data_IF_046371719132
#
_entry.id   IF_046371719132
#
_cell.length_a   1.000
_cell.length_b   1.000
_cell.length_c   1.000
_cell.angle_alpha   90.00
_cell.angle_beta   90.00
_cell.angle_gamma   90.00
#
_symmetry.space_group_name_H-M   'P 1'
#
loop_
_entity.id
_entity.type
_entity.pdbx_description
1 polymer ?
#
# COMPACT_ATOMS: atom_id res chain seq x y z
N UNK A 1 -19.63 -36.48 -21.78
CA UNK A 1 -20.26 -35.81 -21.26
C UNK A 1 -20.64 -36.07 -20.07
N UNK A 2 -22.21 -37.00 -20.10
CA UNK A 2 -22.74 -37.32 -18.67
C UNK A 2 -21.42 -38.20 -17.74
N UNK A 3 -21.00 -38.92 -18.33
CA UNK A 3 -19.84 -40.40 -17.63
C UNK A 3 -18.62 -39.36 -17.29
N UNK A 4 -18.52 -38.50 -17.86
CA UNK A 4 -17.14 -37.62 -17.67
C UNK A 4 -17.76 -36.47 -16.47
N UNK A 5 -18.80 -36.09 -16.20
CA UNK A 5 -19.76 -35.18 -15.13
C UNK A 5 -19.87 -35.92 -13.78
N UNK A 6 -20.60 -37.54 -14.11
CA UNK A 6 -20.28 -38.35 -13.03
C UNK A 6 -18.82 -38.57 -12.36
N UNK A 7 -17.72 -38.91 -13.38
CA UNK A 7 -16.61 -39.06 -12.77
C UNK A 7 -15.61 -37.91 -11.88
N UNK A 8 -15.77 -36.90 -12.47
CA UNK A 8 -15.38 -35.39 -12.18
C UNK A 8 -16.24 -34.82 -10.45
N UNK A 9 -17.27 -35.58 -10.70
CA UNK A 9 -17.92 -35.23 -9.42
C UNK A 9 -17.80 -36.02 -8.21
N UNK A 10 -17.48 -37.30 -8.67
CA UNK A 10 -17.32 -38.21 -7.34
C UNK A 10 -16.00 -38.14 -7.23
N UNK A 11 -14.70 -37.59 -8.17
CA UNK A 11 -13.32 -37.19 -7.65
C UNK A 11 -13.25 -36.01 -7.10
N UNK A 12 -13.80 -35.16 -7.50
CA UNK A 12 -13.51 -33.29 -6.84
C UNK A 12 -14.18 -33.39 -5.37
N UNK A 13 -15.20 -34.26 -5.19
CA UNK A 13 -16.16 -34.52 -4.02
C UNK A 13 -15.06 -35.50 -2.75
N UNK A 14 -14.45 -36.23 -3.28
CA UNK A 14 -13.39 -36.62 -2.23
C UNK A 14 -12.13 -35.82 -2.23
N UNK A 15 -11.92 -35.68 -3.06
CA UNK A 15 -10.07 -33.96 -3.01
C UNK A 15 -11.02 -33.32 -1.83
N UNK A 16 -12.04 -33.07 -2.03
CA UNK A 16 -12.53 -31.43 -1.16
C UNK A 16 -12.60 -32.43 0.49
N UNK A 17 -13.17 -33.25 0.81
CA UNK A 17 -13.56 -33.95 1.93
C UNK A 17 -11.86 -34.29 2.57
N UNK A 18 -10.96 -34.95 1.71
CA UNK A 18 -9.15 -35.56 2.35
C UNK A 18 -8.85 -33.74 2.59
N UNK A 19 -8.89 -32.72 1.79
CA UNK A 19 -8.65 -31.81 2.12
C UNK A 19 -9.34 -31.24 3.49
N UNK A 20 -10.10 -30.58 3.61
CA UNK A 20 -11.13 -30.49 5.02
C UNK A 20 -10.46 -31.23 5.54
N UNK A 21 -10.50 -32.53 6.43
CA UNK A 21 -10.12 -33.46 7.31
C UNK A 21 -9.02 -33.48 7.34
N UNK A 22 -7.93 -33.07 6.13
CA UNK A 22 -6.78 -32.69 6.11
C UNK A 22 -5.92 -30.97 7.39
N UNK A 23 -7.00 -30.16 7.35
CA UNK A 23 -6.62 -28.82 7.39
C UNK A 23 -7.89 -28.27 8.30
N UNK A 24 -8.73 -29.32 9.15
CA UNK A 24 -9.77 -28.77 10.29
C UNK A 24 -9.34 -28.19 11.61
N UNK A 25 -8.01 -28.86 11.60
CA UNK A 25 -7.41 -28.78 12.75
C UNK A 25 -6.92 -27.20 12.61
N UNK A 26 -6.39 -26.16 11.89
CA UNK A 26 -6.17 -25.05 11.57
C UNK A 26 -6.58 -24.65 12.04
N UNK A 27 -5.64 -23.70 12.79
CA UNK A 27 -6.63 -22.30 13.02
C UNK A 27 -5.45 -21.01 13.66
N UNK A 28 -5.64 -19.64 13.06
CA UNK A 28 -5.16 -18.69 13.64
C UNK A 28 -5.30 -18.47 14.81
N UNK A 29 -3.97 -17.95 15.46
CA UNK A 29 -4.43 -18.05 16.99
C UNK A 29 -4.47 -16.31 17.16
N UNK A 30 -4.11 -16.22 18.69
CA UNK A 30 -4.03 -14.49 19.40
C UNK A 30 -2.73 -14.17 19.42
N UNK A 31 -1.67 -15.01 19.09
CA UNK A 31 -0.32 -14.37 18.66
C UNK A 31 -0.13 -13.92 17.10
N UNK A 32 -1.09 -14.78 16.71
CA UNK A 32 -1.20 -14.10 15.15
C UNK A 32 -0.34 -15.36 14.09
N UNK A 33 0.17 -15.78 15.17
CA UNK A 33 0.40 -17.19 14.59
C UNK A 33 -0.28 -18.54 13.89
N UNK A 34 -0.52 -19.41 12.63
CA UNK A 34 -1.31 -20.59 12.46
C UNK A 34 -0.73 -21.56 12.56
N UNK A 35 -1.13 -21.77 13.57
CA UNK A 35 -1.36 -23.43 14.67
C UNK A 35 -2.23 -24.92 14.21
N UNK A 36 -1.49 -25.73 14.58
CA UNK A 36 -2.50 -27.46 14.47
C UNK A 36 -3.02 -27.00 15.72
N UNK A 37 -3.99 -28.20 15.84
CA UNK A 37 -4.39 -29.03 17.36
C UNK A 37 -3.71 -29.02 18.54
N UNK A 38 -2.56 -29.89 17.90
CA UNK A 38 -1.22 -30.08 18.97
C UNK A 38 0.11 -29.13 19.11
N UNK A 39 -0.64 -27.75 18.67
CA UNK A 39 0.12 -26.48 18.62
C UNK A 39 1.63 -26.27 17.97
N UNK A 40 1.38 -26.82 17.42
CA UNK A 40 2.90 -27.15 15.84
C UNK A 40 2.87 -25.77 15.24
N UNK A 41 3.18 -25.25 14.73
CA UNK A 41 3.42 -23.76 14.07
C UNK A 41 3.76 -24.46 12.24
N UNK A 42 2.61 -23.73 11.83
CA UNK A 42 2.94 -23.78 10.02
C UNK A 42 3.10 -22.69 9.65
N UNK A 43 2.45 -21.60 10.10
CA UNK A 43 3.11 -20.31 9.24
C UNK A 43 3.15 -18.93 10.60
N UNK A 44 4.15 -17.87 10.53
CA UNK A 44 4.53 -17.35 11.33
C UNK A 44 3.28 -16.15 11.39
N UNK A 45 2.63 -16.30 10.30
CA UNK A 45 1.89 -14.99 9.98
C UNK A 45 0.74 -16.15 9.07
N UNK A 46 -0.82 -15.60 8.86
CA UNK A 46 -1.60 -15.91 8.04
C UNK A 46 -1.40 -15.17 6.74
N UNK A 47 -0.94 -16.03 5.82
CA UNK A 47 -1.08 -15.50 4.09
C UNK A 47 0.39 -14.95 4.17
N UNK A 48 1.22 -15.38 5.16
CA UNK A 48 2.73 -14.13 5.54
C UNK A 48 2.42 -12.67 5.39
N UNK A 49 1.27 -12.21 5.25
CA UNK A 49 1.01 -10.95 5.46
C UNK A 49 -0.32 -10.54 6.65
N UNK A 50 -0.74 -11.11 7.38
CA UNK A 50 -1.40 -11.73 8.56
C UNK A 50 -2.98 -10.48 7.96
N UNK A 51 -3.27 -10.98 6.86
CA UNK A 51 -4.54 -10.50 6.21
C UNK A 51 -6.01 -11.04 5.78
N UNK A 52 -6.61 -10.74 6.08
CA UNK A 52 -8.40 -11.59 5.83
C UNK A 52 -8.27 -11.54 4.28
N UNK A 53 -8.50 -12.51 3.49
CA UNK A 53 -8.77 -12.77 2.10
C UNK A 53 -10.11 -12.00 1.75
N UNK A 54 -10.81 -12.20 2.75
CA UNK A 54 -12.15 -11.14 2.85
C UNK A 54 -12.08 -9.91 1.95
N UNK A 55 -11.09 -9.04 2.37
CA UNK A 55 -10.55 -7.86 2.75
C UNK A 55 -9.58 -7.36 1.45
N UNK A 56 -9.21 -8.47 1.04
CA UNK A 56 -8.11 -7.71 0.05
C UNK A 56 -8.81 -7.41 -1.33
N UNK A 57 -8.19 -6.63 -2.47
CA UNK A 57 -8.78 -6.36 -3.67
C UNK A 57 -7.31 -6.24 -4.77
N UNK A 58 -7.52 -6.73 -6.00
CA UNK A 58 -6.73 -6.52 -6.58
C UNK A 58 -6.78 -5.11 -7.03
N UNK A 59 -5.21 -4.65 -7.00
CA UNK A 59 -4.78 -3.60 -7.43
C UNK A 59 -3.08 -3.65 -8.21
N UNK A 60 -3.13 -2.44 -9.00
CA UNK A 60 -1.81 -2.46 -9.66
C UNK A 60 -0.86 -1.37 -8.90
N UNK A 61 0.60 -2.39 -8.78
CA UNK A 61 1.22 -1.53 -9.13
C UNK A 61 2.11 -0.48 -9.70
N UNK A 62 1.95 0.94 -9.56
CA UNK A 62 2.71 2.17 -10.38
C UNK A 62 3.69 2.26 -10.77
N UNK A 63 4.76 1.38 -9.91
CA UNK A 63 6.13 1.73 -9.85
C UNK A 63 6.69 0.68 -10.85
N UNK A 64 5.93 -0.49 -10.99
CA UNK A 64 6.69 -1.98 -11.49
C UNK A 64 6.88 -1.55 -13.29
N UNK A 65 6.04 -1.18 -14.12
CA UNK A 65 5.27 -1.42 -15.51
C UNK A 65 6.11 -0.17 -15.85
N UNK A 66 6.25 0.93 -15.64
CA UNK A 66 6.61 2.24 -16.91
C UNK A 66 8.35 1.95 -16.85
N UNK A 67 8.80 2.77 -17.83
CA UNK A 67 10.41 2.31 -17.94
C UNK A 67 10.99 3.64 -17.47
N UNK A 68 12.24 3.36 -17.02
CA UNK A 68 12.86 4.97 -15.89
C UNK A 68 12.37 6.14 -16.67
N UNK A 69 12.78 6.55 -18.04
CA UNK A 69 12.07 7.51 -17.70
C UNK A 69 10.69 8.24 -17.82
N UNK A 70 10.04 7.29 -17.65
CA UNK A 70 8.36 7.42 -18.01
C UNK A 70 8.01 7.39 -15.92
N UNK A 71 8.92 6.78 -15.23
CA UNK A 71 8.93 6.58 -13.89
C UNK A 71 9.37 7.79 -13.40
N UNK A 72 10.51 8.19 -13.51
CA UNK A 72 10.95 10.34 -13.26
C UNK A 72 10.49 10.74 -13.62
N UNK A 73 9.46 10.60 -14.54
CA UNK A 73 8.80 12.15 -15.12
C UNK A 73 7.30 11.72 -14.15
N UNK A 74 7.04 10.43 -13.80
CA UNK A 74 6.02 10.22 -12.94
C UNK A 74 6.15 10.71 -11.78
N UNK A 75 7.34 10.22 -10.92
CA UNK A 75 6.65 10.55 -9.46
C UNK A 75 8.20 11.08 -8.86
N UNK A 76 9.22 11.84 -10.15
CA UNK A 76 10.26 12.87 -9.35
C UNK A 76 9.73 13.97 -9.19
N UNK A 77 9.72 14.68 -8.12
CA UNK A 77 9.09 16.30 -8.29
C UNK A 77 10.10 17.56 -8.31
N UNK A 78 10.44 17.70 -9.63
CA UNK A 78 11.26 18.75 -9.31
C UNK A 78 10.83 20.20 -9.33
N UNK A 79 11.36 21.01 -8.45
CA UNK A 79 11.11 22.23 -7.96
C UNK A 79 11.64 23.12 -8.76
N UNK A 80 12.71 23.09 -9.30
CA UNK A 80 13.35 23.92 -10.36
C UNK A 80 12.55 24.73 -11.37
N UNK A 81 10.97 23.93 -11.35
CA UNK A 81 10.09 24.71 -12.38
C UNK A 81 8.87 25.14 -11.93
N UNK A 82 9.25 26.58 -11.59
CA UNK A 82 8.21 27.77 -10.73
C UNK A 82 6.49 27.64 -11.50
N UNK A 83 6.83 27.53 -12.82
CA UNK A 83 5.00 27.58 -13.68
C UNK A 83 4.67 26.67 -13.46
N UNK A 84 5.36 24.88 -13.48
CA UNK A 84 4.56 24.40 -12.95
C UNK A 84 4.00 24.39 -11.43
N UNK A 85 4.78 24.68 -10.33
CA UNK A 85 4.27 24.69 -8.95
C UNK A 85 3.35 26.03 -8.58
N UNK A 86 3.47 26.99 -9.24
CA UNK A 86 2.87 27.98 -9.54
C UNK A 86 1.05 27.51 -9.96
N UNK A 87 0.79 26.63 -10.53
CA UNK A 87 0.11 26.17 -11.27
C UNK A 87 -0.86 24.63 -10.06
N UNK A 88 -0.05 24.83 -9.38
CA UNK A 88 -0.05 23.46 -8.38
C UNK A 88 -0.40 23.72 -6.97
N UNK A 89 -0.02 24.77 -6.25
CA UNK A 89 -0.03 24.73 -5.47
C UNK A 89 -0.19 26.63 -4.91
N UNK A 90 -0.13 26.87 -4.08
CA UNK A 90 -0.57 28.71 -3.76
C UNK A 90 0.52 29.14 -3.68
N UNK A 91 1.18 30.66 -3.97
CA UNK A 91 1.91 31.08 -3.78
C UNK A 91 3.03 31.21 -2.67
N UNK A 92 2.18 31.08 -1.26
CA UNK A 92 2.81 30.76 -0.11
C UNK A 92 3.70 29.52 0.29
N UNK A 93 3.18 28.53 -0.55
CA UNK A 93 3.90 26.75 -0.63
C UNK A 93 5.27 27.25 -1.55
N UNK A 94 4.75 27.50 -2.17
CA UNK A 94 5.71 28.04 -3.71
C UNK A 94 6.99 28.78 -3.31
N UNK A 95 6.78 29.98 -2.09
CA UNK A 95 7.53 30.94 -1.76
C UNK A 95 8.62 29.78 -0.80
N UNK A 96 7.95 29.28 0.07
CA UNK A 96 8.26 28.20 1.25
C UNK A 96 9.36 27.01 0.65
N UNK A 97 8.97 26.47 -0.90
CA UNK A 97 9.83 25.25 -1.86
C UNK A 97 10.57 25.68 -1.87
N UNK A 98 10.95 27.33 -2.45
CA UNK A 98 11.91 27.78 -3.20
C UNK A 98 13.03 28.10 -2.01
N UNK A 99 12.54 28.36 -1.12
CA UNK A 99 13.52 29.25 0.29
C UNK A 99 14.10 27.98 0.86
N UNK A 100 13.36 27.14 1.13
CA UNK A 100 13.89 25.62 2.15
C UNK A 100 14.84 24.76 1.14
N UNK A 101 15.59 24.77 1.90
CA UNK A 101 16.71 23.64 1.54
C UNK A 101 16.19 22.25 1.85
N UNK A 102 15.92 22.19 3.23
CA UNK A 102 15.23 21.24 3.76
C UNK A 102 14.07 20.49 3.27
N UNK A 103 13.05 20.89 2.15
CA UNK A 103 11.99 20.78 1.60
C UNK A 103 12.85 19.90 0.76
N UNK A 104 13.55 20.36 -0.03
CA UNK A 104 14.47 19.89 -1.18
C UNK A 104 15.07 18.54 -0.93
N UNK A 105 16.04 18.86 0.23
CA UNK A 105 16.52 17.06 0.51
C UNK A 105 15.51 16.33 1.04
N UNK A 106 14.72 16.26 1.90
CA UNK A 106 12.80 15.13 1.97
C UNK A 106 12.71 14.92 0.64
N UNK A 107 12.31 15.93 -0.55
CA UNK A 107 12.05 15.34 -1.68
C UNK A 107 13.29 14.17 -2.33
N UNK A 108 14.20 14.58 -2.42
CA UNK A 108 15.51 13.97 -2.88
C UNK A 108 15.67 12.54 -2.26
N UNK A 109 15.00 12.09 -0.80
CA UNK A 109 14.65 11.22 -0.05
C UNK A 109 13.96 10.43 -0.15
N UNK A 110 12.46 11.16 -0.46
CA UNK A 110 11.56 10.31 -1.47
C UNK A 110 11.86 9.61 -2.50
N UNK A 111 12.49 10.63 -3.00
CA UNK A 111 12.63 9.49 -4.61
C UNK A 111 13.72 8.29 -4.09
N UNK A 112 14.70 8.48 -3.99
CA UNK A 112 15.40 7.44 -3.56
C UNK A 112 15.31 6.31 -2.81
N UNK A 113 13.83 6.32 -1.80
CA UNK A 113 13.10 5.38 -1.48
C UNK A 113 12.38 4.84 -2.64
N UNK A 114 11.79 5.68 -3.40
CA UNK A 114 11.20 4.92 -4.57
C UNK A 114 11.77 4.11 -5.72
N UNK A 115 13.20 3.90 -5.44
CA UNK A 115 13.96 3.54 -6.48
C UNK A 115 13.84 2.28 -5.70
N UNK A 116 14.80 2.58 -4.64
CA UNK A 116 14.44 1.25 -3.88
C UNK A 116 13.07 0.20 -3.99
N UNK A 117 12.46 0.83 -3.64
CA UNK A 117 11.10 -0.50 -3.76
C UNK A 117 11.06 -0.78 -4.89
N UNK A 118 11.58 -0.27 -6.28
CA UNK A 118 11.13 -0.47 -7.91
C UNK A 118 11.97 -1.57 -7.84
N UNK A 119 13.27 -1.76 -7.33
CA UNK A 119 14.32 -2.56 -7.35
C UNK A 119 14.24 -3.76 -6.67
N UNK A 120 12.97 -3.44 -5.41
CA UNK A 120 12.97 -4.75 -5.11
C UNK A 120 11.49 -5.36 -5.42
N UNK A 121 11.23 -4.77 -5.78
CA UNK A 121 9.40 -4.95 -6.62
C UNK A 121 9.81 -5.81 -7.99
N UNK A 122 10.61 -5.80 -8.66
CA UNK A 122 11.28 -6.08 -9.43
C UNK A 122 11.92 -7.47 -9.05
N UNK A 123 12.65 -7.48 -8.16
CA UNK A 123 13.01 -8.97 -7.48
C UNK A 123 12.16 -9.51 -7.25
N UNK A 124 11.25 -9.35 -6.78
CA UNK A 124 10.08 -10.02 -6.36
C UNK A 124 9.23 -10.07 -7.44
N UNK A 125 8.51 -9.58 -8.50
CA UNK A 125 8.12 -9.67 -9.41
C UNK A 125 8.72 -9.90 -11.00
N UNK A 126 9.68 -10.86 -11.28
CA UNK A 126 10.66 -10.95 -12.21
C UNK A 126 9.26 -11.18 -13.73
N UNK A 127 8.62 -11.66 -13.58
CA UNK A 127 7.60 -11.23 -15.12
C UNK A 127 6.50 -10.05 -15.05
N UNK A 128 7.27 -9.09 -13.88
CA UNK A 128 6.76 -7.50 -14.50
C UNK A 128 4.95 -8.09 -14.34
N UNK A 129 4.97 -8.49 -13.73
CA UNK A 129 2.51 -8.51 -13.27
C UNK A 129 2.54 -7.29 -12.60
N UNK A 130 1.89 -6.47 -12.58
CA UNK A 130 1.59 -4.96 -11.60
C UNK A 130 0.38 -5.52 -10.85
N UNK A 131 -0.50 -6.73 -11.37
CA UNK A 131 -1.78 -6.77 -10.15
C UNK A 131 -1.07 -7.94 -9.88
N UNK A 132 -1.97 -6.96 -8.23
CA UNK A 132 -1.17 -7.80 -6.96
C UNK A 132 -2.92 -7.89 -6.16
N UNK A 133 -2.46 -8.13 -5.29
CA UNK A 133 -3.94 -8.41 -4.45
C UNK A 133 -3.27 -8.08 -2.83
N UNK A 134 -4.46 -6.65 -2.51
CA UNK A 134 -3.35 -6.31 -1.09
C UNK A 134 -4.41 -5.72 -1.16
N UNK A 135 -4.92 -5.03 0.43
CA UNK A 135 -5.98 -4.56 1.30
C UNK A 135 -6.54 -3.26 0.93
N UNK A 136 -7.42 -2.15 0.98
CA UNK A 136 -7.72 -1.17 1.31
C UNK A 136 -7.35 -0.49 -0.55
N UNK A 137 -8.54 0.07 -1.23
CA UNK A 137 -8.00 0.16 -2.44
C UNK A 137 -7.86 1.57 -2.52
N UNK A 138 -6.53 1.70 -2.50
CA UNK A 138 -6.20 3.66 -2.42
C UNK A 138 -6.98 4.02 -3.58
N UNK A 139 -6.77 4.13 -5.00
CA UNK A 139 -7.27 4.63 -5.30
C UNK A 139 -8.78 4.92 -5.86
N UNK A 140 -10.04 4.05 -4.70
CA UNK A 140 -11.45 4.21 -4.77
C UNK A 140 -11.42 5.29 -3.86
N UNK A 141 -10.38 4.90 -2.21
CA UNK A 141 -10.43 5.80 -1.33
C UNK A 141 -10.04 7.72 -1.73
N UNK A 142 -8.91 7.49 -2.40
CA UNK A 142 -8.40 8.59 -3.02
C UNK A 142 -9.77 9.47 -3.86
N UNK A 143 -10.17 8.46 -4.46
CA UNK A 143 -11.59 8.79 -4.94
C UNK A 143 -12.98 9.58 -4.36
N UNK A 144 -13.01 8.24 -3.36
CA UNK A 144 -14.13 9.31 -2.18
C UNK A 144 -14.13 10.44 -1.87
N UNK A 145 -12.82 10.44 -1.30
CA UNK A 145 -12.23 11.74 -1.02
C UNK A 145 -12.27 13.06 -1.67
N UNK A 146 -11.73 12.92 -3.02
CA UNK A 146 -12.41 14.26 -3.90
C UNK A 146 -14.01 14.37 -3.82
N UNK A 147 -14.71 13.33 -3.62
CA UNK A 147 -16.03 13.21 -3.88
C UNK A 147 -16.15 14.17 -2.98
N UNK A 148 -16.21 13.65 -0.88
CA UNK A 148 -16.83 14.37 0.11
C UNK A 148 -15.79 15.64 0.02
N UNK A 149 -14.72 15.92 -0.10
CA UNK A 149 -14.29 17.18 0.06
C UNK A 149 -14.58 18.10 -0.99
N UNK A 150 -15.44 17.93 -2.39
CA UNK A 150 -15.69 18.55 -3.61
C UNK A 150 -13.99 19.29 -3.99
N UNK A 151 -13.42 18.31 -4.21
CA UNK A 151 -12.10 18.74 -4.77
C UNK A 151 -12.34 18.91 -5.92
N UNK A 152 -11.81 20.27 -6.49
CA UNK A 152 -11.36 20.85 -8.48
C UNK A 152 -10.04 20.22 -8.73
N UNK A 153 -9.83 19.64 -9.40
CA UNK A 153 -8.47 19.45 -10.20
C UNK A 153 -7.90 20.63 -10.88
N UNK A 154 -8.64 21.58 -10.74
CA UNK A 154 -8.17 22.71 -11.65
C UNK A 154 -7.13 24.12 -10.74
N UNK A 155 -8.09 23.91 -9.72
CA UNK A 155 -7.34 24.83 -8.57
C UNK A 155 -6.61 24.60 -7.82
N UNK A 156 -5.10 25.09 -7.28
CA UNK A 156 -4.00 24.96 -6.74
C UNK A 156 -4.65 24.45 -5.35
N UNK A 157 -3.35 23.86 -4.86
CA UNK A 157 -3.75 22.74 -3.29
C UNK A 157 -2.85 23.84 -2.16
N UNK A 158 -3.50 23.90 -0.89
CA UNK A 158 -3.34 24.33 0.13
C UNK A 158 -2.31 23.32 0.83
N UNK A 159 -1.93 21.92 0.14
CA UNK A 159 -1.24 20.76 0.83
C UNK A 159 0.07 21.29 0.72
N UNK A 160 0.82 21.64 1.95
CA UNK A 160 2.57 21.51 1.96
C UNK A 160 2.99 19.77 1.49
N UNK A 161 3.88 20.02 0.41
CA UNK A 161 5.04 18.62 0.31
C UNK A 161 5.54 17.74 1.83
N UNK A 162 5.85 18.56 2.91
CA UNK A 162 6.27 18.48 4.00
C UNK A 162 5.27 17.26 4.87
N UNK A 163 4.21 17.70 4.37
CA UNK A 163 2.90 17.51 5.30
C UNK A 163 2.60 15.93 4.42
N UNK A 164 2.80 15.61 3.48
CA UNK A 164 2.53 14.38 3.16
C UNK A 164 3.63 13.36 3.04
N UNK A 165 4.76 14.15 3.27
CA UNK A 165 6.09 13.05 3.69
C UNK A 165 5.82 12.54 5.15
N UNK A 166 5.72 13.52 6.14
CA UNK A 166 5.37 13.16 7.37
C UNK A 166 4.08 12.49 7.53
N UNK A 167 3.18 12.62 6.79
CA UNK A 167 1.50 12.01 7.01
C UNK A 167 1.39 10.48 6.54
N UNK A 168 2.25 10.41 5.35
CA UNK A 168 2.90 9.07 4.97
C UNK A 168 4.03 8.20 5.78
N UNK A 169 4.70 8.85 6.34
CA UNK A 169 5.75 8.20 7.36
C UNK A 169 4.63 7.66 8.59
N UNK A 170 4.35 8.53 8.96
CA UNK A 170 3.23 8.44 10.10
C UNK A 170 2.60 6.89 9.57
N UNK A 171 1.64 7.09 8.71
CA UNK A 171 0.83 6.02 8.35
C UNK A 171 1.63 4.59 8.19
N UNK A 172 2.96 4.84 7.67
CA UNK A 172 4.10 3.53 7.76
C UNK A 172 4.12 2.99 9.17
N UNK A 173 4.23 3.82 9.85
CA UNK A 173 5.33 3.60 11.22
C UNK A 173 3.10 3.03 12.20
N UNK A 174 2.41 3.25 11.81
CA UNK A 174 0.80 2.70 12.19
C UNK A 174 0.54 1.48 11.49
N UNK A 175 0.72 1.11 10.49
CA UNK A 175 0.47 -0.26 9.82
C UNK A 175 1.43 -1.70 10.88
N UNK A 176 0.77 -2.13 11.79
CA UNK A 176 1.95 -2.83 12.26
C UNK A 176 1.01 -4.39 12.45
N UNK A 177 1.57 -5.13 12.16
CA UNK A 177 0.73 -6.77 11.85
C UNK A 177 1.71 -7.30 12.81
N UNK A 178 2.73 -7.51 13.11
CA UNK A 178 3.64 -8.04 14.16
C UNK A 178 3.72 -6.49 14.92
N UNK A 179 3.43 -6.98 16.58
CA UNK A 179 3.65 -6.08 17.77
C UNK A 179 5.28 -6.44 18.28
N UNK A 180 5.87 -5.37 18.56
CA UNK A 180 6.72 -5.66 19.54
C UNK A 180 8.01 -5.00 18.96
N UNK A 181 8.76 -4.52 19.95
CA UNK A 181 9.82 -3.24 19.48
C UNK A 181 11.37 -4.02 19.67
N UNK A 182 11.76 -5.31 19.56
CA UNK A 182 12.54 -6.36 19.24
C UNK A 182 13.34 -6.33 17.89
N UNK A 183 13.96 -6.27 17.72
CA UNK A 183 14.96 -5.89 16.53
C UNK A 183 14.24 -7.52 15.68
N UNK A 184 13.69 -8.44 15.98
CA UNK A 184 13.49 -9.54 14.95
C UNK A 184 12.02 -9.29 14.95
N UNK A 185 11.46 -8.62 15.77
CA UNK A 185 9.99 -8.13 15.53
C UNK A 185 9.95 -7.16 14.78
N UNK A 186 10.26 -5.97 14.81
CA UNK A 186 10.51 -4.87 13.72
C UNK A 186 10.97 -5.72 11.94
N UNK A 187 12.17 -6.21 12.25
CA UNK A 187 12.18 -6.79 10.56
C UNK A 187 11.04 -7.68 9.96
N UNK A 188 10.63 -8.59 11.25
CA UNK A 188 9.01 -9.36 10.62
C UNK A 188 8.29 -8.56 9.83
N UNK A 189 7.59 -7.11 10.74
CA UNK A 189 6.91 -5.99 10.62
C UNK A 189 7.19 -5.77 9.35
N UNK A 190 8.56 -5.13 9.27
CA UNK A 190 8.88 -4.70 7.77
C UNK A 190 8.91 -5.64 6.72
N UNK A 191 9.16 -6.93 6.82
CA UNK A 191 8.78 -7.38 5.90
C UNK A 191 7.46 -8.22 5.36
N UNK A 192 6.60 -8.18 6.14
CA UNK A 192 5.44 -8.72 6.60
C UNK A 192 4.35 -7.09 5.55
N UNK A 193 4.37 -5.96 5.85
CA UNK A 193 3.94 -4.75 5.23
C UNK A 193 5.18 -4.44 4.16
N UNK A 194 5.94 -4.84 3.70
CA UNK A 194 6.50 -4.48 2.63
C UNK A 194 6.08 -4.29 1.18
N UNK A 195 4.63 -5.15 0.62
CA UNK A 195 4.05 -4.67 -0.45
C UNK A 195 3.31 -3.84 -0.22
N UNK A 196 2.33 -3.84 0.63
CA UNK A 196 1.81 -2.69 1.43
C UNK A 196 2.53 -1.33 1.52
N UNK A 197 3.10 -0.95 2.35
CA UNK A 197 4.09 -0.14 2.45
C UNK A 197 4.60 0.66 0.38
N UNK A 198 5.09 -0.34 -0.28
CA UNK A 198 6.23 0.08 -1.13
C UNK A 198 4.18 0.48 -2.13
N UNK A 199 3.23 -0.34 -2.36
CA UNK A 199 2.02 0.06 -2.77
C UNK A 199 1.58 1.56 -1.99
N UNK A 200 1.90 1.90 -0.97
CA UNK A 200 0.99 3.34 -0.23
C UNK A 200 2.23 4.34 -0.71
N UNK A 201 3.18 4.10 -0.59
CA UNK A 201 4.35 5.37 -1.09
C UNK A 201 4.49 5.26 -2.48
N UNK A 202 4.21 4.38 -3.63
CA UNK A 202 3.89 4.91 -4.91
C UNK A 202 2.32 5.42 -5.43
N UNK A 203 1.50 5.48 -4.39
CA UNK A 203 0.59 5.75 -4.40
C UNK A 203 0.08 7.60 -3.96
N UNK A 204 0.42 7.75 -2.62
CA UNK A 204 0.44 9.01 -2.01
C UNK A 204 1.83 9.86 -1.88
N UNK A 205 2.78 9.61 -3.26
CA UNK A 205 3.53 10.01 -3.53
C UNK A 205 3.55 11.95 -3.74
N UNK A 206 4.91 12.58 -3.21
CA UNK A 206 4.64 14.23 -2.71
C UNK A 206 4.12 14.69 -4.45
N UNK A 207 4.48 14.51 -5.70
CA UNK A 207 4.42 14.48 -7.02
C UNK A 207 2.57 13.93 -7.30
N UNK A 208 1.95 12.67 -7.27
CA UNK A 208 0.87 12.13 -7.47
C UNK A 208 -0.16 12.95 -6.98
N UNK A 209 -0.12 13.09 -5.50
CA UNK A 209 -1.09 13.74 -4.31
C UNK A 209 -1.02 14.93 -4.88
N UNK A 210 -0.10 15.90 -5.02
CA UNK A 210 -0.02 17.60 -5.80
C UNK A 210 -0.75 17.61 -7.41
N UNK A 211 0.04 16.80 -8.23
CA UNK A 211 -0.62 16.78 -10.04
C UNK A 211 -1.87 16.38 -10.13
N UNK A 212 -2.21 14.97 -9.94
CA UNK A 212 -3.04 14.06 -10.15
C UNK A 212 -4.29 14.11 -9.30
N UNK A 213 -4.21 14.15 -7.96
CA UNK A 213 -5.34 13.77 -7.38
C UNK A 213 -5.38 15.37 -6.63
N UNK A 214 -4.85 16.15 -6.32
CA UNK A 214 -5.18 17.58 -5.77
C UNK A 214 -5.72 17.40 -4.63
N UNK A 215 -5.41 16.88 -3.62
CA UNK A 215 -5.88 16.55 -2.20
C UNK A 215 -5.62 18.32 -1.63
N UNK A 216 -6.71 19.06 -0.51
CA UNK A 216 -6.31 19.26 0.36
C UNK A 216 -5.71 18.55 1.33
N UNK A 217 -5.15 19.68 2.54
CA UNK A 217 -4.43 18.95 3.65
C UNK A 217 -5.76 18.88 4.48
N UNK A 218 -6.90 18.66 4.73
CA UNK A 218 -8.03 18.39 5.04
C UNK A 218 -8.80 16.71 4.75
N UNK A 219 -8.85 16.47 3.46
CA UNK A 219 -8.58 15.51 2.74
C UNK A 219 -7.65 14.49 2.74
N UNK A 220 -6.23 15.24 2.73
CA UNK A 220 -5.25 13.75 3.04
C UNK A 220 -5.30 13.76 4.57
N UNK A 221 -5.46 14.26 5.47
CA UNK A 221 -6.13 13.82 6.98
C UNK A 221 -6.92 12.74 6.58
N UNK A 222 -8.03 12.84 6.22
CA UNK A 222 -9.10 11.93 6.33
C UNK A 222 -8.64 10.90 5.44
N UNK A 223 -8.21 10.94 4.45
CA UNK A 223 -7.32 9.77 3.61
C UNK A 223 -6.78 9.00 4.96
N UNK A 224 -5.53 9.38 5.30
CA UNK A 224 -5.14 8.80 6.29
C UNK A 224 -5.46 8.07 7.18
N UNK A 225 -6.37 8.44 8.00
CA UNK A 225 -7.24 7.51 9.02
C UNK A 225 -8.46 6.60 8.62
N UNK A 226 -8.45 7.31 7.07
CA UNK A 226 -9.66 5.90 6.84
C UNK A 226 -8.38 4.76 6.05
N UNK A 227 -7.33 5.35 5.95
CA UNK A 227 -6.90 3.89 5.34
C UNK A 227 -6.19 3.04 6.43
N UNK A 228 -5.92 3.65 7.68
CA UNK A 228 -5.40 3.33 9.03
C UNK A 228 -6.73 2.02 8.83
N UNK A 229 -8.11 3.10 9.63
CA UNK A 229 -9.47 2.10 10.18
C UNK A 229 -9.18 0.83 8.80
N UNK A 230 -9.45 0.80 7.61
CA UNK A 230 -9.79 -0.08 6.68
C UNK A 230 -8.46 -0.57 6.91
N UNK A 231 -7.06 -0.74 7.20
CA UNK A 231 -6.26 -1.72 7.04
C UNK A 231 -6.49 -2.48 8.73
N UNK A 232 -6.91 -1.53 9.76
CA UNK A 232 -7.05 -2.65 10.86
C UNK A 232 -8.15 -3.09 10.72
N UNK A 233 -8.98 -3.43 9.71
CA UNK A 233 -10.73 -3.89 9.57
C UNK A 233 -10.09 -4.90 8.90
N UNK A 234 -9.02 -5.19 8.28
CA UNK A 234 -8.50 -6.26 7.33
C UNK A 234 -7.71 -7.51 7.90
N UNK A 235 -7.11 -7.11 9.21
CA UNK A 235 -6.48 -7.81 9.99
C UNK A 235 -7.15 -9.42 10.10
N UNK A 236 -6.28 -10.35 9.83
CA UNK A 236 -7.11 -11.56 10.30
C UNK A 236 -7.75 -11.79 12.13
N UNK A 237 -8.81 -12.21 12.25
CA UNK A 237 -9.19 -12.49 13.36
C UNK A 237 -8.89 -14.10 13.98
N UNK A 238 -7.96 -13.52 14.93
CA UNK A 238 -7.52 -14.96 16.03
C UNK A 238 -9.19 -15.46 16.46
#
# INVERSE_FOLDING_TARGET
>A
GLIDTAVKTAETGYIQRRLIKAMESIMATYDGTVRNSVGQLIQLRYGEDGLDGGAVEFQALPTLKPSNKAFEKKFKFDVSNERQLKRVFNEDIVKDLMGSSHIVTQLEKEWETLKKDREVLRSVFPKGDSKVVLPCNLPRMIWNAQKIFHINTRTPTDLTPLRVLDGVRELSSKIIIVPGEDYLSCQANENATLLFNCLLRSTLCTKRVAEEFRLSTEAFEWLLGEIETRFQHSQVQP
#
